data_IF_919323559538
#
_entry.id   IF_919323559538
#
_cell.length_a   1.000
_cell.length_b   1.000
_cell.length_c   1.000
_cell.angle_alpha   90.00
_cell.angle_beta   90.00
_cell.angle_gamma   90.00
#
_symmetry.space_group_name_H-M   'P 1'
#
loop_
_entity.id
_entity.type
_entity.pdbx_description
1 polymer ?
#
# COMPACT_ATOMS: atom_id res chain seq x y z
N UNK A 1 -14.69 4.58 -24.82
CA UNK A 1 -14.49 6.35 -24.61
C UNK A 1 -14.98 6.70 -23.16
N UNK A 2 -14.89 7.50 -23.21
CA UNK A 2 -14.52 8.19 -21.94
C UNK A 2 -16.10 9.57 -22.05
N UNK A 3 -16.91 8.98 -20.97
CA UNK A 3 -18.38 9.48 -21.14
C UNK A 3 -18.80 10.51 -19.82
N UNK A 4 -17.99 10.56 -19.54
CA UNK A 4 -18.05 11.11 -18.20
C UNK A 4 -16.35 12.02 -17.30
N UNK A 5 -15.98 13.20 -17.10
CA UNK A 5 -15.00 13.77 -17.15
C UNK A 5 -15.57 14.82 -15.07
N UNK A 6 -14.83 14.43 -14.32
CA UNK A 6 -15.21 15.21 -13.29
C UNK A 6 -13.64 15.91 -12.42
N UNK A 7 -13.82 16.63 -12.79
CA UNK A 7 -12.51 17.53 -12.12
C UNK A 7 -13.23 18.09 -10.86
N UNK A 8 -11.97 17.80 -9.87
CA UNK A 8 -12.11 18.74 -8.47
C UNK A 8 -10.87 19.57 -7.74
N UNK A 9 -10.92 21.12 -7.73
CA UNK A 9 -10.00 21.86 -7.06
C UNK A 9 -10.22 22.04 -5.53
N UNK A 10 -9.51 21.70 -4.87
CA UNK A 10 -9.63 21.99 -3.44
C UNK A 10 -8.72 22.65 -2.98
N UNK A 11 -9.08 24.11 -2.23
CA UNK A 11 -7.84 24.98 -1.86
C UNK A 11 -8.32 25.27 -0.33
N UNK A 12 -7.16 25.77 0.44
CA UNK A 12 -7.54 25.90 1.65
C UNK A 12 -8.33 26.98 2.03
N UNK A 13 -8.55 28.05 1.35
CA UNK A 13 -9.84 29.56 2.01
C UNK A 13 -10.50 29.74 0.29
N UNK A 14 -11.98 30.17 1.31
CA UNK A 14 -12.74 30.72 0.14
C UNK A 14 -12.16 32.07 -0.68
N UNK A 15 -11.26 32.71 0.11
CA UNK A 15 -10.71 33.74 -0.42
C UNK A 15 -9.91 33.23 -2.19
N UNK A 16 -8.97 32.41 -2.14
CA UNK A 16 -8.49 31.71 -3.07
C UNK A 16 -9.63 31.28 -4.09
N UNK A 17 -10.69 30.96 -3.84
CA UNK A 17 -11.18 30.75 -5.49
C UNK A 17 -11.27 31.89 -6.09
N UNK A 18 -11.70 33.00 -5.67
CA UNK A 18 -12.02 34.50 -6.13
C UNK A 18 -10.82 34.91 -6.96
N UNK A 19 -9.50 34.58 -6.20
CA UNK A 19 -7.90 35.59 -7.06
C UNK A 19 -7.56 33.71 -8.05
N UNK A 20 -7.98 33.13 -7.99
CA UNK A 20 -6.94 31.95 -8.56
C UNK A 20 -8.09 31.02 -9.45
N UNK A 21 -9.13 31.09 -10.03
CA UNK A 21 -10.46 30.94 -10.53
C UNK A 21 -10.80 32.30 -11.67
N UNK A 22 -10.49 31.68 -12.65
CA UNK A 22 -10.61 32.86 -14.02
C UNK A 22 -11.45 31.95 -14.86
N UNK A 23 -12.35 32.39 -15.93
CA UNK A 23 -13.19 31.67 -16.95
C UNK A 23 -13.47 32.42 -17.75
N UNK A 24 -14.14 31.85 -19.81
CA UNK A 24 -14.06 32.48 -20.47
C UNK A 24 -15.19 31.56 -20.94
N UNK A 25 -15.89 31.77 -22.01
CA UNK A 25 -17.37 31.48 -22.07
C UNK A 25 -17.28 29.60 -22.86
N UNK A 26 -15.97 29.03 -22.77
CA UNK A 26 -15.58 27.88 -22.88
C UNK A 26 -14.45 26.96 -22.12
N UNK A 27 -13.77 27.27 -21.26
CA UNK A 27 -13.00 27.41 -20.70
C UNK A 27 -13.31 27.87 -19.02
N UNK A 28 -12.48 26.68 -18.14
CA UNK A 28 -12.26 27.49 -16.60
C UNK A 28 -11.11 27.25 -16.14
N UNK A 29 -9.95 27.74 -15.72
CA UNK A 29 -8.48 28.08 -15.23
C UNK A 29 -8.52 28.28 -14.18
N UNK A 30 -7.75 27.07 -13.11
CA UNK A 30 -7.13 27.50 -11.57
C UNK A 30 -5.67 27.69 -11.70
N UNK A 31 -5.65 28.42 -10.62
CA UNK A 31 -3.95 28.42 -10.33
C UNK A 31 -3.62 27.54 -9.38
N UNK A 32 -2.51 26.79 -9.07
CA UNK A 32 -2.12 26.23 -8.13
C UNK A 32 -1.39 26.94 -7.05
N UNK A 33 -0.86 26.20 -5.79
CA UNK A 33 -0.78 26.77 -4.69
C UNK A 33 -0.27 26.15 -3.55
N UNK A 34 0.11 26.79 -2.60
CA UNK A 34 0.14 25.58 -1.06
C UNK A 34 -0.53 24.92 -0.80
N UNK A 35 -0.80 23.48 -0.14
CA UNK A 35 -1.32 22.75 -0.10
C UNK A 35 -3.15 22.65 -1.10
N UNK A 36 -3.00 23.17 -2.71
CA UNK A 36 -4.50 22.66 -3.91
C UNK A 36 -3.94 21.86 -4.31
N UNK A 37 -4.96 20.93 -4.11
CA UNK A 37 -5.20 19.55 -4.50
C UNK A 37 -6.03 19.73 -5.79
N UNK A 38 -5.69 18.83 -6.64
CA UNK A 38 -6.40 18.82 -8.23
C UNK A 38 -6.96 16.89 -8.19
N UNK A 39 -7.89 17.12 -8.49
CA UNK A 39 -8.09 15.26 -8.44
C UNK A 39 -9.07 15.39 -9.82
N UNK A 40 -8.89 14.70 -10.72
CA UNK A 40 -9.41 14.36 -12.21
C UNK A 40 -9.72 12.83 -11.56
N UNK A 41 -11.17 12.77 -12.36
CA UNK A 41 -11.98 11.32 -12.40
C UNK A 41 -12.66 11.30 -13.88
N UNK A 42 -11.81 10.44 -14.35
CA UNK A 42 -12.67 10.02 -15.76
C UNK A 42 -13.42 8.46 -15.45
N UNK A 43 -14.61 8.90 -16.19
CA UNK A 43 -15.33 7.48 -16.38
C UNK A 43 -15.73 6.81 -17.35
N UNK A 44 -15.32 5.71 -18.11
CA UNK A 44 -15.38 5.38 -18.89
C UNK A 44 -16.53 3.70 -19.26
N UNK A 45 -17.74 3.91 -19.64
CA UNK A 45 -18.62 3.42 -19.62
C UNK A 45 -18.47 2.55 -20.61
N UNK A 46 -18.68 1.07 -20.78
CA UNK A 46 -18.41 0.14 -21.75
C UNK A 46 -20.05 -0.61 -22.50
N UNK A 47 -19.99 -0.68 -23.65
CA UNK A 47 -21.17 -1.29 -24.03
C UNK A 47 -21.31 -3.17 -24.10
N UNK A 48 -20.33 -3.44 -23.84
CA UNK A 48 -19.69 -5.13 -23.60
C UNK A 48 -18.73 -5.22 -22.02
N UNK A 49 -19.79 -6.44 -21.74
CA UNK A 49 -18.57 -6.89 -20.53
C UNK A 49 -17.37 -6.96 -20.98
N UNK A 50 -16.35 -5.84 -20.40
CA UNK A 50 -15.21 -5.71 -20.51
C UNK A 50 -14.10 -7.08 -19.55
N UNK A 51 -14.64 -7.05 -18.34
CA UNK A 51 -13.97 -8.10 -17.48
C UNK A 51 -15.32 -8.63 -16.80
N UNK A 52 -15.46 -10.19 -16.29
CA UNK A 52 -16.70 -10.59 -15.02
C UNK A 52 -16.29 -10.26 -13.71
N UNK A 53 -15.04 -9.85 -13.72
CA UNK A 53 -14.31 -9.63 -12.26
C UNK A 53 -14.35 -8.33 -11.97
N UNK A 54 -14.33 -7.92 -10.89
CA UNK A 54 -14.16 -6.20 -9.97
C UNK A 54 -12.42 -6.51 -9.76
N UNK A 55 -11.81 -5.16 -10.66
CA UNK A 55 -10.53 -5.23 -10.03
C UNK A 55 -10.34 -3.83 -9.62
N UNK A 56 -9.37 -3.46 -8.59
CA UNK A 56 -8.77 -2.16 -7.99
C UNK A 56 -7.13 -2.35 -8.04
N UNK A 57 -7.06 -1.29 -8.90
CA UNK A 57 -5.32 -0.83 -9.33
C UNK A 57 -5.17 0.52 -8.49
N UNK A 58 -4.44 0.47 -7.21
CA UNK A 58 -3.69 1.92 -6.86
C UNK A 58 -2.03 1.73 -6.87
N UNK A 59 -2.42 3.22 -6.86
CA UNK A 59 -0.76 3.51 -7.60
C UNK A 59 -0.52 4.62 -6.23
N UNK A 60 0.52 5.07 -5.01
CA UNK A 60 0.96 5.98 -4.36
C UNK A 60 2.48 5.98 -4.54
N UNK A 61 3.55 6.94 -4.89
CA UNK A 61 4.52 7.34 -4.82
C UNK A 61 5.36 7.31 -3.58
N UNK A 62 6.03 6.83 -3.52
CA UNK A 62 6.87 6.76 -2.03
C UNK A 62 6.71 8.36 -1.44
N UNK A 63 7.41 8.80 -2.59
CA UNK A 63 7.53 10.64 -1.87
C UNK A 63 6.15 11.40 -1.43
N UNK A 64 5.34 10.37 -2.26
CA UNK A 64 4.20 11.27 -1.63
C UNK A 64 3.52 11.21 0.48
N UNK A 65 4.27 10.01 0.60
CA UNK A 65 4.17 9.14 2.36
C UNK A 65 4.87 10.59 2.88
N UNK A 66 5.22 11.55 2.49
CA UNK A 66 5.70 12.63 3.14
C UNK A 66 5.15 13.55 3.31
N UNK A 67 4.17 13.53 2.95
CA UNK A 67 3.09 14.81 1.99
C UNK A 67 1.12 14.30 2.78
N UNK A 68 1.23 15.72 3.79
CA UNK A 68 -0.18 15.62 4.53
C UNK A 68 -1.15 15.92 3.29
N UNK A 69 -2.23 14.73 3.10
CA UNK A 69 -3.29 14.69 2.12
C UNK A 69 -4.31 15.19 2.12
N UNK A 70 -5.36 15.75 1.50
CA UNK A 70 -6.27 16.58 2.40
C UNK A 70 -7.57 15.61 1.91
N UNK A 71 -8.83 16.11 2.48
CA UNK A 71 -10.16 15.71 2.52
C UNK A 71 -10.44 14.71 0.82
N UNK A 72 -10.46 15.15 -0.08
CA UNK A 72 -10.51 14.96 -1.39
C UNK A 72 -9.66 13.64 -1.62
N UNK A 73 -8.81 13.57 -1.10
CA UNK A 73 -8.04 12.26 -1.50
C UNK A 73 -8.18 10.88 -0.23
N UNK A 74 -7.55 10.15 -1.15
CA UNK A 74 -7.85 8.73 -0.53
C UNK A 74 -5.86 8.27 -0.26
N UNK A 75 -6.13 7.64 1.15
CA UNK A 75 -4.58 7.52 1.19
C UNK A 75 -5.22 5.83 1.07
N UNK A 76 -3.91 5.55 0.42
CA UNK A 76 -3.38 4.39 -0.47
C UNK A 76 -1.87 3.79 -0.08
N UNK A 77 -2.18 2.44 0.01
CA UNK A 77 -0.99 1.85 0.01
C UNK A 77 0.22 2.08 -0.61
N UNK A 78 1.43 2.43 -0.39
CA UNK A 78 2.45 2.97 -0.78
C UNK A 78 3.10 1.88 -2.53
N UNK A 79 3.38 2.28 -2.91
CA UNK A 79 3.56 1.66 -4.77
C UNK A 79 2.35 1.26 -5.14
N UNK A 80 3.12 0.32 -6.17
CA UNK A 80 1.52 -0.61 -7.17
C UNK A 80 0.99 -1.71 -6.45
N UNK A 81 -0.14 -1.37 -6.26
CA UNK A 81 -1.03 -2.71 -5.67
C UNK A 81 -2.14 -3.03 -7.08
N UNK A 82 -2.98 -4.49 -6.97
CA UNK A 82 -3.56 -5.11 -7.72
C UNK A 82 -4.52 -5.46 -7.04
N UNK A 83 -5.70 -5.19 -6.68
CA UNK A 83 -7.00 -6.09 -6.34
C UNK A 83 -7.68 -7.05 -7.04
N UNK A 84 -8.08 -8.07 -7.33
CA UNK A 84 -8.76 -8.72 -7.83
C UNK A 84 -10.09 -9.72 -7.10
N UNK A 85 -11.19 -9.40 -7.70
CA UNK A 85 -12.11 -11.18 -7.32
C UNK A 85 -12.24 -12.15 -7.90
N UNK A 86 -11.49 -11.92 -9.24
CA UNK A 86 -11.27 -13.07 -9.83
C UNK A 86 -11.04 -14.39 -9.73
N UNK A 87 -11.97 -15.61 -10.01
CA UNK A 87 -11.27 -17.11 -10.24
C UNK A 87 -9.99 -17.33 -10.51
N UNK A 88 -9.59 -16.92 -11.91
CA UNK A 88 -8.54 -16.97 -12.47
C UNK A 88 -7.37 -15.85 -12.24
N UNK A 89 -6.33 -16.08 -11.90
CA UNK A 89 -5.53 -15.78 -10.96
C UNK A 89 -3.94 -15.97 -11.33
N UNK A 90 -3.31 -14.94 -11.60
CA UNK A 90 -1.75 -15.15 -12.44
C UNK A 90 -1.09 -15.76 -10.80
N UNK A 91 -0.06 -16.48 -10.52
CA UNK A 91 0.80 -17.75 -9.67
C UNK A 91 1.38 -16.46 -8.64
N UNK A 92 1.71 -15.65 -9.12
CA UNK A 92 2.25 -14.10 -8.13
C UNK A 92 1.49 -13.76 -7.32
N UNK A 93 0.48 -13.39 -7.19
CA UNK A 93 -0.59 -12.95 -6.57
C UNK A 93 -0.89 -13.56 -5.00
N UNK A 94 -1.06 -12.97 -4.10
CA UNK A 94 -1.44 -13.30 -2.71
C UNK A 94 -2.28 -12.99 -2.58
N UNK A 95 -2.76 -14.53 -2.23
CA UNK A 95 -4.74 -15.18 -2.15
C UNK A 95 -4.88 -15.24 -0.92
N UNK A 96 -6.39 -14.16 -0.92
CA UNK A 96 -7.31 -14.59 0.79
C UNK A 96 -8.72 -14.92 0.23
N UNK A 97 -9.72 -15.03 1.28
CA UNK A 97 -10.81 -15.55 1.27
C UNK A 97 -11.59 -13.93 0.23
N UNK A 98 -11.36 -13.16 0.18
CA UNK A 98 -12.09 -12.15 -0.29
C UNK A 98 -11.93 -11.45 -1.50
N UNK A 99 -10.18 -11.43 -2.00
CA UNK A 99 -9.48 -10.89 -3.22
C UNK A 99 -8.00 -11.59 -4.04
N UNK A 100 -7.73 -11.57 -4.23
CA UNK A 100 -6.34 -11.23 -4.69
C UNK A 100 -5.57 -10.90 -4.63
N UNK A 101 -4.17 -10.21 -4.04
CA UNK A 101 -3.43 -9.00 -3.95
C UNK A 101 -2.29 -9.22 -5.10
N UNK A 102 -1.69 -8.20 -5.71
CA UNK A 102 0.01 -8.13 -5.95
C UNK A 102 0.41 -6.97 -5.79
N UNK A 103 1.85 -6.98 -5.45
CA UNK A 103 2.15 -5.86 -5.31
C UNK A 103 3.72 -5.47 -5.54
N UNK A 104 3.86 -3.97 -6.23
CA UNK A 104 5.16 -3.64 -6.48
C UNK A 104 5.42 -2.55 -6.24
N UNK A 105 6.78 -2.00 -6.31
CA UNK A 105 7.53 -0.92 -6.12
C UNK A 105 7.84 0.02 -7.59
N UNK A 106 7.68 -0.99 -8.90
CA UNK A 106 7.29 -0.29 -10.07
C UNK A 106 5.61 -0.04 -10.64
N UNK A 107 5.27 1.08 -11.20
CA UNK A 107 4.44 1.24 -11.95
C UNK A 107 4.50 0.33 -13.21
N UNK A 108 3.34 -0.60 -13.48
CA UNK A 108 2.79 -1.19 -14.58
C UNK A 108 1.91 -1.34 -14.80
N UNK A 109 1.10 -0.52 -15.28
CA UNK A 109 -0.05 -0.03 -15.22
C UNK A 109 -0.78 -1.18 -16.71
N UNK A 110 -0.08 -1.24 -17.47
CA UNK A 110 -0.56 -1.52 -18.78
C UNK A 110 -0.92 -2.89 -18.72
N UNK A 111 -0.02 -3.37 -17.94
CA UNK A 111 -0.10 -5.02 -17.78
C UNK A 111 -1.29 -5.19 -16.92
N UNK A 112 -2.07 -4.73 -16.42
CA UNK A 112 -3.21 -5.15 -15.40
C UNK A 112 -4.77 -4.49 -16.00
N UNK A 113 -4.46 -3.28 -16.77
CA UNK A 113 -5.76 -2.64 -17.93
C UNK A 113 -5.98 -3.88 -19.13
N UNK A 114 -7.21 -3.98 -18.97
CA UNK A 114 -7.87 -4.07 -20.19
C UNK A 114 -7.25 -4.00 -21.71
N UNK A 115 -6.61 -4.92 -22.83
CA UNK A 115 -6.09 -4.42 -24.25
C UNK A 115 -6.40 -3.52 -24.54
N UNK A 116 -8.28 -4.18 -24.69
CA UNK A 116 -9.36 -2.98 -25.70
C UNK A 116 -8.90 -1.60 -25.06
N UNK A 117 -8.52 -0.87 -24.33
CA UNK A 117 -8.83 0.06 -23.56
C UNK A 117 -7.83 0.86 -24.35
N UNK A 118 -8.01 1.80 -25.20
CA UNK A 118 -7.05 2.58 -25.83
C UNK A 118 -7.26 4.10 -24.98
N UNK A 119 -6.65 4.26 -23.85
CA UNK A 119 -6.53 5.50 -22.92
C UNK A 119 -5.42 6.21 -23.82
N UNK A 120 -6.06 7.44 -24.45
CA UNK A 120 -5.22 8.48 -24.90
C UNK A 120 -4.78 9.41 -23.16
N UNK A 121 -4.05 8.87 -22.02
CA UNK A 121 -3.79 9.34 -21.23
C UNK A 121 -2.55 9.08 -20.53
N UNK A 122 -2.23 10.27 -20.52
CA UNK A 122 -0.71 10.24 -20.10
C UNK A 122 -0.02 9.94 -18.86
N UNK A 123 0.52 9.01 -18.18
CA UNK A 123 0.53 8.56 -16.87
C UNK A 123 2.10 9.50 -16.26
N UNK A 124 1.84 9.80 -15.09
CA UNK A 124 2.86 10.21 -14.51
C UNK A 124 2.81 9.69 -13.08
N UNK A 125 3.21 8.58 -13.02
CA UNK A 125 3.72 7.97 -11.62
C UNK A 125 4.70 8.70 -10.71
N UNK A 126 5.61 9.65 -11.03
CA UNK A 126 6.52 10.10 -10.33
C UNK A 126 5.21 11.24 -9.14
N UNK A 127 4.45 11.59 -10.04
CA UNK A 127 3.96 13.36 -9.41
C UNK A 127 2.68 12.54 -8.89
N UNK A 128 2.23 11.89 -9.76
CA UNK A 128 0.51 11.65 -9.46
C UNK A 128 0.44 10.24 -8.66
N UNK A 129 -0.69 9.94 -8.13
CA UNK A 129 -1.28 8.97 -7.04
C UNK A 129 -2.32 8.54 -7.86
N UNK A 130 -2.48 7.32 -8.19
CA UNK A 130 -3.96 6.77 -9.06
C UNK A 130 -4.93 5.90 -7.86
N UNK A 131 -6.22 5.78 -7.99
CA UNK A 131 -7.02 4.51 -7.71
C UNK A 131 -8.29 4.57 -8.59
N UNK A 132 -7.87 3.38 -9.49
CA UNK A 132 -8.38 2.83 -11.03
C UNK A 132 -9.62 1.72 -10.00
N UNK A 133 -10.14 1.72 -11.04
CA UNK A 133 -11.77 0.68 -10.57
C UNK A 133 -12.19 0.12 -12.23
N UNK A 134 -11.84 -1.37 -12.26
CA UNK A 134 -12.19 -1.85 -13.36
C UNK A 134 -13.03 -2.90 -13.05
N UNK A 135 -14.65 -2.46 -13.39
CA UNK A 135 -15.83 -3.42 -13.04
C UNK A 135 -16.25 -3.73 -14.63
N UNK A 136 -17.21 -4.71 -14.83
CA UNK A 136 -17.85 -5.11 -16.04
C UNK A 136 -18.03 -4.32 -16.94
N UNK A 137 -18.56 -3.51 -16.91
CA UNK A 137 -19.68 -2.38 -17.47
C UNK A 137 -19.51 -1.06 -17.36
N UNK A 138 -18.21 -0.41 -16.48
CA UNK A 138 -17.61 0.29 -16.25
C UNK A 138 -16.04 0.58 -16.00
N UNK A 139 -15.53 1.67 -16.29
CA UNK A 139 -14.04 1.69 -15.58
C UNK A 139 -13.68 2.88 -15.29
N UNK A 140 -13.57 3.27 -14.12
CA UNK A 140 -13.04 4.46 -13.51
C UNK A 140 -11.80 4.55 -13.09
N UNK A 141 -10.93 5.97 -13.44
CA UNK A 141 -9.50 5.99 -13.06
C UNK A 141 -9.54 7.76 -12.75
N UNK A 142 -9.43 7.84 -11.09
CA UNK A 142 -9.14 8.71 -10.37
C UNK A 142 -7.71 8.72 -9.80
N UNK A 143 -7.27 10.20 -10.37
CA UNK A 143 -6.02 11.01 -10.29
C UNK A 143 -5.84 11.69 -9.35
N UNK A 144 -5.05 11.77 -8.55
CA UNK A 144 -4.42 12.91 -7.47
C UNK A 144 -3.19 13.82 -7.64
N UNK A 145 -3.03 14.59 -7.30
CA UNK A 145 -1.78 15.48 -7.53
C UNK A 145 -2.01 16.96 -6.77
N UNK A 146 -1.34 17.44 -5.94
CA UNK A 146 -1.22 18.34 -5.92
C UNK A 146 -0.48 19.78 -7.04
N UNK A 147 -1.23 20.85 -6.91
CA UNK A 147 -0.92 21.77 -8.05
C UNK A 147 -0.28 22.68 -7.85
N UNK A 148 0.77 22.75 -8.36
CA UNK A 148 2.13 23.29 -7.70
C UNK A 148 2.16 25.08 -7.64
N UNK A 149 2.50 25.64 -6.84
CA UNK A 149 2.44 26.73 -6.95
C UNK A 149 2.96 28.23 -8.35
N UNK A 150 2.39 28.81 -8.63
CA UNK A 150 2.30 29.09 -10.29
C UNK A 150 1.61 27.93 -11.60
N UNK A 151 1.33 26.90 -11.39
CA UNK A 151 1.02 26.14 -12.25
C UNK A 151 -0.49 26.68 -12.48
N UNK A 152 -0.89 26.30 -13.52
CA UNK A 152 -2.41 26.30 -13.97
C UNK A 152 -2.69 25.33 -14.65
N UNK A 153 -4.16 24.99 -14.43
CA UNK A 153 -4.83 23.96 -14.72
C UNK A 153 -6.22 24.47 -15.60
N UNK A 154 -6.24 23.94 -16.97
CA UNK A 154 -7.30 24.51 -17.54
C UNK A 154 -8.46 23.59 -17.91
N UNK A 155 -9.70 23.29 -18.12
CA UNK A 155 -10.05 22.31 -18.84
C UNK A 155 -11.17 23.40 -19.29
N UNK A 156 -11.83 23.05 -20.80
CA UNK A 156 -12.73 23.05 -21.60
C UNK A 156 -13.24 22.03 -22.15
N UNK A 157 -14.25 21.98 -23.04
CA UNK A 157 -15.30 20.86 -23.37
C UNK A 157 -14.25 20.18 -24.08
N UNK A 158 -14.48 18.44 -23.62
CA UNK A 158 -14.30 17.70 -24.71
C UNK A 158 -15.21 17.25 -25.54
N UNK A 159 -15.17 16.61 -26.70
CA UNK A 159 -16.49 16.30 -27.41
C UNK A 159 -16.86 14.83 -27.26
N UNK A 160 -18.27 14.76 -26.88
CA UNK A 160 -18.95 13.47 -26.86
C UNK A 160 -18.97 13.15 -25.09
N UNK A 161 -18.12 14.50 -24.67
CA UNK A 161 -17.99 13.81 -22.80
C UNK A 161 -18.58 14.89 -22.28
N UNK A 162 -19.47 14.09 -20.80
CA UNK A 162 -20.31 14.97 -19.96
C UNK A 162 -19.19 16.12 -19.05
N UNK A 163 -18.63 17.06 -19.46
CA UNK A 163 -17.59 17.52 -18.22
C UNK A 163 -18.45 18.23 -17.23
N UNK A 164 -17.67 17.67 -15.83
CA UNK A 164 -18.41 18.94 -14.41
C UNK A 164 -16.56 19.13 -13.64
N UNK A 165 -16.89 20.51 -13.30
CA UNK A 165 -16.04 20.96 -12.25
C UNK A 165 -16.29 21.81 -11.41
N UNK A 166 -15.22 20.87 -10.05
CA UNK A 166 -15.78 21.26 -8.88
C UNK A 166 -14.76 22.11 -8.05
N UNK A 167 -14.59 23.62 -7.97
CA UNK A 167 -13.85 24.49 -7.08
C UNK A 167 -14.69 24.91 -5.84
N UNK A 168 -13.95 24.27 -4.23
CA UNK A 168 -14.11 24.13 -3.16
C UNK A 168 -12.91 24.04 -2.33
N UNK A 169 -13.66 24.47 -1.09
CA UNK A 169 -12.76 25.25 0.05
C UNK A 169 -13.19 24.23 1.19
N UNK A 170 -12.38 23.71 1.88
CA UNK A 170 -13.14 23.47 3.30
C UNK A 170 -13.42 24.37 4.34
N UNK A 171 -14.90 24.27 4.72
CA UNK A 171 -15.81 25.35 5.01
C UNK A 171 -15.50 24.48 6.78
N UNK A 172 -15.58 23.16 6.96
CA UNK A 172 -15.66 22.24 8.19
C UNK A 172 -15.17 20.88 7.87
N UNK A 173 -14.27 20.36 8.69
CA UNK A 173 -13.58 18.83 8.82
C UNK A 173 -12.66 18.66 10.26
N UNK A 174 -13.88 17.51 10.87
CA UNK A 174 -13.67 17.18 12.20
C UNK A 174 -13.29 15.30 11.83
N UNK A 175 -13.57 14.72 13.02
CA UNK A 175 -12.83 13.20 12.75
C UNK A 175 -13.83 12.47 12.17
N UNK A 176 -14.78 12.77 11.79
CA UNK A 176 -15.62 12.03 11.01
C UNK A 176 -16.60 12.86 9.52
N UNK A 177 -17.07 14.11 9.74
CA UNK A 177 -17.66 14.55 9.03
C UNK A 177 -16.30 15.83 8.13
N UNK A 178 -17.04 16.19 7.18
CA UNK A 178 -16.39 16.88 6.11
C UNK A 178 -17.34 17.60 5.54
N UNK A 179 -17.24 19.24 5.51
CA UNK A 179 -17.94 19.87 4.96
C UNK A 179 -17.37 20.71 3.47
N UNK A 180 -17.27 20.93 2.29
CA UNK A 180 -17.03 21.65 1.68
C UNK A 180 -17.61 22.29 0.71
N UNK A 181 -17.51 23.68 0.72
CA UNK A 181 -18.29 24.50 -0.14
C UNK A 181 -17.54 25.14 -1.51
N UNK A 182 -18.20 25.87 -2.26
CA UNK A 182 -17.87 26.51 -3.48
C UNK A 182 -18.53 26.24 -4.81
N UNK A 183 -17.91 26.59 -5.91
CA UNK A 183 -18.79 26.10 -7.40
C UNK A 183 -18.73 25.19 -7.87
N UNK A 184 -19.47 24.85 -8.57
CA UNK A 184 -20.06 23.61 -9.63
C UNK A 184 -19.94 24.25 -11.05
N UNK A 185 -19.49 23.85 -12.17
CA UNK A 185 -19.73 24.16 -13.02
C UNK A 185 -20.05 22.58 -13.75
N UNK A 186 -20.54 23.29 -15.37
CA UNK A 186 -20.72 22.14 -16.28
C UNK A 186 -20.55 22.84 -17.37
N UNK A 187 -20.61 21.97 -18.69
CA UNK A 187 -21.12 22.32 -19.93
C UNK A 187 -21.79 21.62 -20.76
N UNK A 188 -22.42 22.89 -21.45
CA UNK A 188 -23.53 22.17 -22.70
C UNK A 188 -23.34 21.06 -23.46
N UNK A 189 -23.86 20.49 -23.95
CA UNK A 189 -23.13 19.17 -24.72
C UNK A 189 -23.77 19.43 -26.09
N UNK A 190 -24.42 20.80 -26.22
CA UNK A 190 -25.36 20.65 -28.07
C UNK A 190 -23.64 22.06 -28.32
N UNK A 191 -23.44 23.07 -27.89
CA UNK A 191 -22.11 23.87 -28.14
C UNK A 191 -20.93 24.08 -27.37
N UNK A 192 -20.34 22.94 -26.12
CA UNK A 192 -19.81 23.23 -25.72
C UNK A 192 -19.42 24.89 -24.34
N UNK A 193 -20.51 25.56 -24.33
CA UNK A 193 -20.82 26.83 -23.54
C UNK A 193 -20.76 26.34 -21.72
N UNK A 194 -19.68 27.05 -21.42
CA UNK A 194 -20.05 26.90 -20.27
C UNK A 194 -20.83 27.38 -19.31
N UNK A 195 -21.61 26.27 -18.71
CA UNK A 195 -23.21 26.83 -18.12
C UNK A 195 -22.94 27.99 -16.17
N UNK A 196 -23.98 28.61 -16.46
CA UNK A 196 -23.32 29.67 -15.32
C UNK A 196 -23.08 28.53 -13.69
N UNK A 197 -22.07 28.82 -13.05
CA UNK A 197 -21.54 27.87 -12.17
C UNK A 197 -22.32 28.27 -10.82
N UNK A 198 -22.54 27.10 -10.04
CA UNK A 198 -23.53 27.52 -9.41
C UNK A 198 -23.23 26.78 -7.65
N UNK A 199 -23.29 27.53 -7.07
CA UNK A 199 -22.97 27.47 -5.77
C UNK A 199 -23.10 25.91 -5.02
N UNK A 200 -22.68 25.89 -4.27
CA UNK A 200 -22.26 24.45 -4.05
C UNK A 200 -21.91 23.78 -2.56
N UNK A 201 -22.29 23.03 -2.15
CA UNK A 201 -21.74 22.83 -0.45
C UNK A 201 -22.01 20.85 -0.61
N UNK A 202 -21.16 20.31 -0.22
CA UNK A 202 -21.03 18.72 -0.04
C UNK A 202 -20.51 18.55 1.88
N UNK A 203 -21.85 17.75 2.01
CA UNK A 203 -21.39 17.17 3.34
C UNK A 203 -20.91 15.56 3.14
N UNK A 204 -20.23 15.00 3.47
CA UNK A 204 -19.78 13.89 3.72
C UNK A 204 -18.95 13.39 4.82
N UNK A 205 -18.86 11.77 4.88
CA UNK A 205 -17.90 11.12 5.85
C UNK A 205 -16.80 10.76 4.97
N UNK A 206 -16.01 10.80 5.82
CA UNK A 206 -14.42 9.81 5.21
C UNK A 206 -14.53 8.44 5.89
N UNK A 207 -14.18 7.73 5.19
CA UNK A 207 -13.72 6.11 5.45
C UNK A 207 -12.54 6.00 5.40
N UNK A 208 -11.61 7.29 4.90
CA UNK A 208 -10.25 6.99 5.25
C UNK A 208 -9.56 8.37 5.60
N UNK A 209 -9.22 8.62 7.49
CA UNK A 209 -8.56 9.71 7.54
C UNK A 209 -7.09 10.10 7.24
N UNK A 210 -6.73 10.42 6.33
CA UNK A 210 -4.88 10.43 6.14
C UNK A 210 -4.60 10.75 7.43
N UNK A 211 -3.22 10.29 8.05
CA UNK A 211 -2.51 11.09 8.48
C UNK A 211 -1.62 12.20 8.62
N UNK A 212 -1.82 12.81 9.58
CA UNK A 212 -1.40 14.68 9.20
C UNK A 212 0.12 14.54 9.79
N UNK A 213 0.67 14.71 9.12
CA UNK A 213 2.47 14.54 9.24
C UNK A 213 2.97 15.92 10.31
N UNK A 214 1.95 16.92 10.64
CA UNK A 214 2.30 17.90 11.30
C UNK A 214 1.60 18.18 12.48
N UNK A 215 1.17 16.55 12.91
CA UNK A 215 0.34 16.78 14.14
C UNK A 215 1.40 15.52 14.92
N UNK A 216 1.37 15.41 16.01
CA UNK A 216 1.82 14.34 16.66
C UNK A 216 1.96 12.73 16.26
N UNK A 217 2.80 11.71 16.44
CA UNK A 217 2.72 10.77 14.99
C UNK A 217 2.67 9.56 16.05
N UNK A 218 2.18 8.34 16.30
CA UNK A 218 2.75 6.81 17.09
C UNK A 218 3.81 7.03 16.31
N UNK A 219 4.82 6.58 17.53
CA UNK A 219 6.36 6.21 17.00
C UNK A 219 6.25 4.66 16.72
N UNK A 220 7.25 4.64 15.03
CA UNK A 220 6.91 3.50 14.48
C UNK A 220 8.73 3.31 14.22
N UNK A 221 9.39 1.82 14.42
CA UNK A 221 10.88 1.98 14.34
C UNK A 221 11.23 0.62 14.47
N UNK A 222 12.40 0.28 13.70
CA UNK A 222 12.97 -1.27 13.81
C UNK A 222 14.14 -1.02 15.14
N UNK A 223 13.74 -2.35 15.67
CA UNK A 223 14.35 -2.67 17.24
C UNK A 223 15.67 -2.48 17.32
N UNK A 224 17.01 -1.68 17.47
CA UNK A 224 18.37 -2.21 17.13
C UNK A 224 18.88 -3.55 17.96
N UNK A 225 20.03 -3.93 18.05
CA UNK A 225 20.50 -4.13 16.55
C UNK A 225 19.65 -4.83 15.59
N UNK A 226 19.44 -4.74 14.10
CA UNK A 226 18.63 -5.43 13.75
C UNK A 226 19.41 -7.01 13.17
N UNK A 227 18.90 -7.83 13.50
CA UNK A 227 19.16 -9.08 13.06
C UNK A 227 18.40 -10.17 11.83
N UNK A 228 18.13 -11.37 12.05
CA UNK A 228 17.74 -12.06 11.20
C UNK A 228 15.75 -11.98 11.07
N UNK A 229 15.93 -11.63 12.60
CA UNK A 229 14.35 -11.19 13.15
C UNK A 229 14.37 -9.85 13.94
N UNK A 230 14.20 -8.75 12.69
CA UNK A 230 13.45 -7.92 12.85
C UNK A 230 12.60 -7.53 13.22
N UNK A 231 12.40 -6.71 14.61
CA UNK A 231 11.20 -6.23 15.10
C UNK A 231 10.79 -4.63 15.02
N UNK A 232 9.80 -4.77 14.31
CA UNK A 232 9.13 -3.59 14.50
C UNK A 232 8.45 -3.07 15.66
N UNK A 233 8.59 -1.65 16.20
CA UNK A 233 8.28 -1.18 17.49
C UNK A 233 7.27 -0.39 17.06
N UNK A 234 5.63 -0.34 18.06
CA UNK A 234 4.73 0.59 17.80
C UNK A 234 4.73 1.19 19.22
N UNK A 235 4.78 2.08 18.98
CA UNK A 235 4.67 3.22 20.61
C UNK A 235 2.77 3.37 20.68
N UNK A 236 1.95 2.74 21.65
CA UNK A 236 0.59 3.09 21.47
C UNK A 236 1.05 3.90 23.32
N UNK A 237 1.33 4.12 23.72
CA UNK A 237 1.45 4.01 25.32
C UNK A 237 0.36 6.12 25.20
N UNK A 238 0.51 6.79 24.87
CA UNK A 238 -0.33 7.51 24.70
C UNK A 238 -2.04 7.76 24.05
N UNK A 239 -1.93 6.25 24.16
CA UNK A 239 -3.32 6.19 23.00
C UNK A 239 -4.44 5.53 24.22
N UNK A 240 -5.76 5.59 23.85
CA UNK A 240 -6.54 5.00 24.71
C UNK A 240 -7.23 3.81 24.04
N UNK A 241 -7.84 3.07 24.89
CA UNK A 241 -8.68 1.75 24.19
C UNK A 241 -10.63 2.89 23.64
N UNK A 242 -10.90 3.01 22.30
CA UNK A 242 -11.99 3.19 21.78
C UNK A 242 -13.05 1.95 21.41
N UNK A 243 -14.41 2.42 22.30
CA UNK A 243 -15.20 1.44 21.99
C UNK A 243 -15.71 1.32 20.27
N UNK A 244 -15.16 0.41 19.99
CA UNK A 244 -16.16 0.10 18.27
C UNK A 244 -14.82 0.23 17.49
N UNK A 245 -13.75 0.65 18.17
CA UNK A 245 -12.48 0.71 16.97
C UNK A 245 -11.35 -0.58 17.40
N UNK A 246 -10.58 -0.55 16.54
CA UNK A 246 -9.58 -1.17 16.97
C UNK A 246 -7.69 -1.16 16.23
N UNK A 247 -7.34 -0.84 16.97
CA UNK A 247 -5.56 -0.06 16.33
C UNK A 247 -5.20 -1.64 16.01
N UNK A 248 -4.75 -1.15 14.44
CA UNK A 248 -4.15 -2.33 13.34
C UNK A 248 -2.88 -2.14 13.28
N UNK A 249 -2.20 -3.28 12.69
CA UNK A 249 -1.14 -3.11 11.89
C UNK A 249 -1.13 -3.26 10.51
N UNK A 250 -1.52 -2.78 9.19
CA UNK A 250 -1.42 -3.35 8.07
C UNK A 250 0.15 -3.86 7.36
N UNK A 251 0.46 -4.87 7.06
CA UNK A 251 1.86 -5.15 5.98
C UNK A 251 1.88 -5.76 4.99
N UNK A 252 2.43 -5.24 4.02
CA UNK A 252 2.40 -5.88 2.70
C UNK A 252 4.29 -5.90 2.97
N UNK A 253 4.43 -7.09 2.73
CA UNK A 253 6.12 -7.45 2.73
C UNK A 253 6.43 -8.50 1.61
N UNK A 254 7.49 -7.77 1.09
CA UNK A 254 8.15 -8.64 -0.39
C UNK A 254 8.65 -9.95 0.02
N UNK A 255 8.99 -10.80 -0.45
CA UNK A 255 9.36 -11.80 -0.49
C UNK A 255 10.65 -12.12 0.74
N UNK A 256 11.49 -10.98 0.61
CA UNK A 256 12.96 -11.21 1.83
C UNK A 256 12.05 -10.82 2.88
N UNK A 257 11.42 -10.81 3.63
CA UNK A 257 11.18 -10.74 4.60
C UNK A 257 9.50 -11.30 4.79
N UNK A 258 9.14 -12.07 5.90
CA UNK A 258 7.40 -12.66 6.59
C UNK A 258 7.67 -12.46 7.98
N UNK A 259 6.23 -12.65 8.07
CA UNK A 259 5.49 -12.64 9.51
C UNK A 259 6.52 -13.95 10.29
N UNK A 260 7.20 -13.81 11.39
CA UNK A 260 7.54 -14.78 12.40
C UNK A 260 6.43 -15.24 13.31
N UNK A 261 5.22 -16.08 12.44
CA UNK A 261 4.53 -16.69 13.41
C UNK A 261 4.83 -17.42 14.34
N UNK A 262 5.57 -17.87 15.02
CA UNK A 262 5.95 -18.15 16.41
C UNK A 262 6.32 -17.46 17.49
N UNK A 263 6.75 -15.96 16.99
CA UNK A 263 7.22 -15.20 17.76
C UNK A 263 6.13 -13.64 17.66
N UNK A 264 5.34 -13.53 16.86
CA UNK A 264 4.22 -12.77 16.70
C UNK A 264 3.05 -13.56 16.37
N UNK A 265 1.81 -13.03 16.95
CA UNK A 265 0.60 -13.02 16.88
C UNK A 265 -0.77 -12.35 15.75
N UNK A 266 0.00 -12.71 14.51
CA UNK A 266 -1.17 -11.85 13.36
C UNK A 266 -3.09 -12.28 13.76
N UNK A 267 -3.41 -11.57 13.34
CA UNK A 267 -4.76 -11.89 13.30
C UNK A 267 -4.78 -12.38 11.74
N UNK A 268 -4.37 -11.56 11.21
CA UNK A 268 -4.47 -12.28 9.16
C UNK A 268 -3.20 -12.44 8.79
N UNK A 269 -3.21 -13.82 8.26
CA UNK A 269 -1.65 -13.84 7.47
C UNK A 269 -1.73 -14.52 6.04
N UNK A 270 -1.42 -13.92 5.12
CA UNK A 270 -1.79 -14.35 3.45
C UNK A 270 -0.29 -14.63 2.57
N UNK A 271 -0.17 -15.31 2.10
CA UNK A 271 1.18 -15.32 0.78
C UNK A 271 2.31 -16.10 1.81
N UNK A 272 3.53 -15.52 1.65
CA UNK A 272 4.48 -16.90 1.67
C UNK A 272 5.11 -16.47 3.04
N UNK A 273 4.82 -17.91 3.66
CA UNK A 273 5.33 -17.84 5.77
C UNK A 273 6.45 -18.69 6.01
N UNK A 274 6.67 -19.62 4.59
CA UNK A 274 7.50 -20.91 5.13
C UNK A 274 8.73 -20.19 5.36
N UNK A 275 9.27 -21.06 6.70
CA UNK A 275 10.69 -20.42 7.11
C UNK A 275 12.15 -21.02 6.71
N UNK A 276 12.01 -21.95 5.54
CA UNK A 276 12.86 -22.82 5.02
C UNK A 276 13.36 -22.39 3.97
N UNK A 277 12.00 -22.09 3.27
CA UNK A 277 12.70 -21.29 1.91
C UNK A 277 13.30 -20.24 1.31
N UNK A 278 14.73 -20.19 1.01
CA UNK A 278 15.49 -19.23 0.44
C UNK A 278 14.10 -17.99 -0.60
N UNK A 279 15.20 -17.05 -0.43
CA UNK A 279 13.90 -15.95 -1.42
C UNK A 279 14.30 -16.11 -2.80
N UNK A 280 15.20 -16.43 -3.12
CA UNK A 280 15.74 -17.22 -4.69
C UNK A 280 14.71 -18.31 -5.55
N UNK A 281 14.61 -18.58 -4.49
CA UNK A 281 13.78 -20.15 -4.73
C UNK A 281 11.95 -19.50 -4.72
N UNK A 282 11.64 -18.05 -4.61
CA UNK A 282 10.03 -18.45 -4.94
C UNK A 282 9.81 -17.06 -5.69
N UNK A 283 11.05 -15.88 -6.38
CA UNK A 283 11.20 -14.99 -7.13
C UNK A 283 10.01 -14.94 -8.67
N UNK A 284 9.89 -16.63 -9.06
CA UNK A 284 9.18 -16.48 -10.10
C UNK A 284 7.46 -16.90 -9.55
N UNK A 285 7.18 -17.73 -8.31
CA UNK A 285 6.18 -17.80 -8.08
C UNK A 285 5.39 -16.89 -7.10
N UNK A 286 5.67 -16.37 -6.50
CA UNK A 286 5.38 -15.39 -5.11
C UNK A 286 5.76 -14.11 -5.45
N UNK A 287 5.04 -13.21 -4.52
CA UNK A 287 5.69 -11.44 -4.18
C UNK A 287 5.83 -11.45 -3.41
N UNK A 288 5.69 -12.21 -1.78
CA UNK A 288 5.25 -11.76 -0.59
C UNK A 288 4.53 -12.25 0.08
N UNK A 289 4.07 -11.42 1.08
CA UNK A 289 3.04 -11.63 1.68
C UNK A 289 2.61 -10.76 2.63
N UNK A 290 0.91 -10.83 2.91
CA UNK A 290 0.21 -9.61 3.76
C UNK A 290 -0.38 -10.03 4.62
N UNK A 291 -0.30 -9.11 5.75
CA UNK A 291 -0.66 -9.34 7.51
C UNK A 291 -1.29 -8.49 8.20
N UNK A 292 -2.00 -8.58 8.99
CA UNK A 292 -2.83 -7.75 9.89
C UNK A 292 -2.66 -8.10 11.00
N UNK A 293 -2.00 -7.25 12.21
CA UNK A 293 -2.09 -7.23 13.57
C UNK A 293 -3.06 -6.69 14.35
N UNK A 294 -3.61 -7.00 14.81
CA UNK A 294 -4.35 -6.10 16.29
C UNK A 294 -3.16 -5.46 17.52
N UNK A 295 -3.24 -4.72 17.59
CA UNK A 295 -2.60 -3.57 18.33
C UNK A 295 -3.01 -3.39 19.71
N UNK A 296 -2.58 -3.22 20.44
CA UNK A 296 -2.87 -2.54 22.29
C UNK A 296 -2.79 -1.09 22.25
N UNK A 297 -3.65 -0.32 22.78
CA UNK A 297 -3.52 0.65 23.76
C UNK A 297 -3.19 0.14 24.69
N UNK A 298 -2.11 2.06 25.16
CA UNK A 298 -1.56 1.95 25.96
C UNK A 298 -0.30 1.50 26.67
N UNK A 299 0.44 0.31 25.11
CA UNK A 299 1.54 -0.14 25.58
C UNK A 299 2.18 0.15 24.36
N UNK A 300 3.48 -0.44 24.23
CA UNK A 300 4.37 -0.30 23.62
C UNK A 300 4.37 -1.69 22.97
N UNK A 301 4.17 -1.88 21.29
CA UNK A 301 4.10 -3.39 20.82
C UNK A 301 5.17 -3.53 20.00
N UNK A 302 5.48 -5.10 19.86
CA UNK A 302 6.40 -5.69 19.12
C UNK A 302 6.07 -6.87 18.26
N UNK A 303 6.00 -6.54 16.99
CA UNK A 303 5.68 -7.43 15.48
C UNK A 303 7.15 -7.55 15.03
N UNK A 304 7.63 -9.21 15.43
CA UNK A 304 9.04 -9.67 14.41
C UNK A 304 8.22 -10.35 13.48
N UNK A 305 9.26 -9.98 12.45
CA UNK A 305 9.59 -10.33 11.46
C UNK A 305 10.69 -11.39 11.36
N UNK A 306 10.85 -12.32 10.08
CA UNK A 306 11.86 -13.02 9.73
C UNK A 306 12.35 -12.39 8.47
N UNK A 307 13.69 -12.57 8.44
CA UNK A 307 14.74 -12.32 6.97
C UNK A 307 15.22 -13.47 6.23
N UNK A 308 14.46 -13.97 4.92
CA UNK A 308 14.59 -15.15 4.19
C UNK A 308 16.33 -14.61 4.08
N UNK A 309 17.13 -15.94 3.36
CA UNK A 309 17.91 -15.94 2.85
C UNK A 309 18.16 -15.53 1.66
N UNK A 310 18.91 -14.36 1.35
CA UNK A 310 19.38 -14.03 -0.07
C UNK A 310 20.21 -14.46 -0.88
N UNK A 311 20.28 -14.15 -2.32
CA UNK A 311 21.12 -14.61 -2.97
C UNK A 311 22.37 -14.16 -3.05
N UNK A 312 23.53 -15.36 -2.59
CA UNK A 312 24.81 -14.57 -1.88
C UNK A 312 25.51 -13.62 -3.41
N UNK A 313 26.57 -13.05 -2.45
CA UNK A 313 27.50 -11.86 -3.55
C UNK A 313 29.22 -11.95 -3.71
N UNK A 314 29.52 -11.54 -4.53
CA UNK A 314 31.08 -11.09 -5.01
C UNK A 314 31.67 -10.78 -3.78
N UNK A 315 31.44 -10.29 -3.42
CA UNK A 315 31.64 -8.62 -2.25
C UNK A 315 31.26 -9.11 -0.80
N UNK A 316 32.76 -8.93 -0.48
CA UNK A 316 32.79 -9.10 1.27
C UNK A 316 31.98 -7.93 2.38
N UNK A 317 30.99 -8.55 3.38
CA UNK A 317 30.63 -7.74 3.65
C UNK A 317 29.39 -6.88 3.10
N UNK A 318 29.03 -7.39 1.90
CA UNK A 318 27.74 -7.01 1.48
C UNK A 318 26.18 -7.23 1.92
N UNK A 319 26.05 -6.00 1.91
CA UNK A 319 24.11 -6.39 2.04
C UNK A 319 23.05 -5.87 1.50
N UNK A 320 22.31 -6.69 1.40
CA UNK A 320 20.85 -6.58 0.82
C UNK A 320 19.33 -5.32 1.69
N UNK A 321 19.57 -4.21 1.11
CA UNK A 321 18.56 -3.43 2.22
C UNK A 321 17.28 -3.63 1.28
N UNK A 322 16.20 -4.25 2.27
CA UNK A 322 14.60 -4.42 2.20
C UNK A 322 14.07 -3.41 2.48
N UNK A 323 13.05 -2.36 1.95
CA UNK A 323 11.94 -1.62 2.37
C UNK A 323 10.98 -2.22 2.24
N UNK A 324 10.31 -1.43 3.49
CA UNK A 324 8.40 -2.15 3.35
C UNK A 324 8.00 -0.87 4.71
N UNK A 325 6.98 -0.95 4.27
CA UNK A 325 5.84 0.47 4.62
C UNK A 325 5.31 -0.22 5.64
N UNK A 326 5.17 -0.05 7.11
CA UNK A 326 4.12 -0.88 7.62
C UNK A 326 2.93 0.44 8.24
N UNK A 327 1.96 0.42 7.44
CA UNK A 327 0.44 0.91 7.66
C UNK A 327 -0.22 0.61 9.29
N UNK A 328 0.04 1.90 10.51
CA UNK A 328 -0.03 1.45 11.43
C UNK A 328 -1.70 2.55 11.50
N UNK A 329 -3.18 1.90 12.14
CA UNK A 329 -4.52 2.42 11.36
C UNK A 329 -5.11 2.19 12.46
N UNK A 330 -6.14 2.86 12.68
CA UNK A 330 -7.33 2.72 13.97
C UNK A 330 -8.45 2.74 12.57
N UNK A 331 -9.52 1.57 13.11
CA UNK A 331 -10.49 1.09 12.33
C UNK A 331 -11.40 1.27 13.71
N UNK A 332 -12.39 2.14 12.78
CA UNK A 332 -13.55 2.39 13.49
C UNK A 332 -14.96 1.91 12.86
N UNK A 333 -16.10 1.13 13.76
CA UNK A 333 -17.33 1.21 13.15
C UNK A 333 -18.31 2.87 13.28
N UNK A 334 -18.65 3.08 12.86
CA UNK A 334 -19.26 4.43 12.81
C UNK A 334 -20.51 4.75 12.95
N UNK A 335 -21.08 3.22 12.94
CA UNK A 335 -22.73 2.93 12.60
C UNK A 335 -23.24 3.62 11.50
N UNK A 336 -22.97 4.69 10.74
CA UNK A 336 -23.03 5.19 9.54
C UNK A 336 -22.58 5.12 8.12
N UNK A 337 -23.98 4.62 7.16
CA UNK A 337 -23.83 4.22 6.14
C UNK A 337 -23.50 5.31 4.94
N UNK A 338 -23.26 6.62 5.55
CA UNK A 338 -22.68 7.70 4.43
C UNK A 338 -20.82 7.33 3.92
N UNK A 339 -20.66 6.73 5.13
CA UNK A 339 -19.06 6.49 4.97
C UNK A 339 -18.60 5.96 3.77
N UNK A 340 -19.72 5.02 3.28
CA UNK A 340 -19.49 4.33 1.58
C UNK A 340 -20.09 5.11 0.63
N UNK A 341 -20.84 6.45 1.32
CA UNK A 341 -21.75 7.47 -0.04
C UNK A 341 -20.57 8.79 -0.31
N UNK A 342 -19.33 8.31 0.28
CA UNK A 342 -18.63 9.84 0.12
C UNK A 342 -18.13 9.75 -1.85
N UNK A 343 -18.13 11.19 -1.76
CA UNK A 343 -18.19 11.46 -3.37
C UNK A 343 -16.86 11.06 -3.99
N UNK A 344 -15.50 11.12 -3.46
CA UNK A 344 -14.45 11.68 -3.51
C UNK A 344 -13.61 10.22 -4.13
N UNK A 345 -13.81 9.69 -3.28
CA UNK A 345 -13.58 8.09 -3.37
C UNK A 345 -14.48 6.73 -2.96
N UNK A 346 -14.36 5.75 -3.43
CA UNK A 346 -14.70 4.14 -2.52
C UNK A 346 -14.37 3.13 -2.57
N UNK A 347 -14.79 2.74 -0.72
CA UNK A 347 -14.30 1.46 -0.36
C UNK A 347 -14.42 0.61 -1.66
N UNK A 348 -13.41 -0.57 -2.21
CA UNK A 348 -13.06 -1.38 -3.10
C UNK A 348 -12.21 -2.17 -2.45
N UNK A 349 -11.61 -3.17 -2.88
CA UNK A 349 -10.84 -4.19 -2.61
C UNK A 349 -9.28 -3.47 -2.24
N UNK A 350 -9.06 -4.19 -1.16
CA UNK A 350 -8.24 -4.22 -0.19
C UNK A 350 -7.93 -4.80 0.90
N UNK A 351 -7.51 -4.21 1.61
CA UNK A 351 -7.42 -4.88 3.19
C UNK A 351 -8.87 -4.27 3.89
N UNK A 352 -9.81 -2.96 3.41
CA UNK A 352 -10.60 -2.43 3.95
C UNK A 352 -11.97 -3.49 3.45
N UNK A 353 -11.75 -4.51 2.74
CA UNK A 353 -12.48 -5.24 2.11
C UNK A 353 -12.91 -6.21 3.32
N UNK A 354 -11.94 -6.69 4.42
CA UNK A 354 -12.08 -7.53 5.57
C UNK A 354 -12.82 -6.69 6.45
N UNK A 355 -13.83 -5.20 6.51
CA UNK A 355 -14.57 -5.26 7.29
C UNK A 355 -15.41 -4.48 6.63
N UNK A 356 -16.34 -3.85 7.81
CA UNK A 356 -18.11 -3.39 6.93
C UNK A 356 -17.83 -2.47 6.47
N UNK A 357 -19.07 -1.80 5.41
CA UNK A 357 -19.12 -0.83 4.92
C UNK A 357 -19.10 0.69 5.40
N UNK A 358 -19.43 0.87 6.79
CA UNK A 358 -19.58 1.51 7.72
C UNK A 358 -18.04 1.89 8.82
N UNK A 359 -16.60 0.97 8.29
CA UNK A 359 -15.83 1.29 9.38
C UNK A 359 -15.16 2.71 8.52
N UNK A 360 -14.55 3.27 9.66
CA UNK A 360 -13.80 4.60 9.13
C UNK A 360 -12.54 4.12 9.53
N UNK A 361 -11.13 4.37 8.63
CA UNK A 361 -9.36 4.10 9.15
C UNK A 361 -8.81 4.98 9.12
N UNK A 362 -8.53 5.88 10.69
CA UNK A 362 -7.89 6.48 10.75
C UNK A 362 -6.28 6.16 10.68
N UNK A 363 -5.22 6.73 9.98
CA UNK A 363 -3.93 6.66 9.80
C UNK A 363 -3.18 7.35 10.54
N UNK A 364 -2.51 6.50 11.42
CA UNK A 364 -1.89 7.02 12.79
C UNK A 364 -0.31 7.10 12.41
N UNK A 365 -0.06 6.12 11.66
CA UNK A 365 1.88 6.37 10.79
C UNK A 365 2.10 5.90 9.48
N UNK A 366 2.00 5.67 8.74
CA UNK A 366 3.54 4.98 7.36
C UNK A 366 4.67 5.34 7.27
N UNK A 367 5.16 4.56 7.71
CA UNK A 367 6.91 5.48 7.55
C UNK A 367 7.55 4.13 7.01
N UNK A 368 8.24 4.47 5.92
CA UNK A 368 9.45 3.39 5.65
C UNK A 368 10.55 2.64 6.35
N UNK A 369 10.43 1.80 6.45
CA UNK A 369 11.55 0.89 7.47
C UNK A 369 12.44 -0.21 6.44
N UNK A 370 13.82 0.01 7.04
CA UNK A 370 14.81 -0.32 5.83
C UNK A 370 15.75 -1.70 6.76
N UNK A 371 15.55 -2.65 6.35
CA UNK A 371 16.18 -4.21 7.29
C UNK A 371 17.55 -3.86 5.93
N UNK A 372 18.41 -4.06 6.83
CA UNK A 372 20.01 -4.60 6.34
C UNK A 372 19.73 -6.40 6.10
N UNK A 373 19.75 -6.89 5.92
CA UNK A 373 19.99 -8.41 4.79
C UNK A 373 21.21 -8.94 5.19
N UNK A 374 22.60 -9.51 5.54
CA UNK A 374 23.48 -9.51 4.90
C UNK A 374 23.87 -11.00 3.95
N UNK A 375 24.58 -10.73 2.83
CA UNK A 375 24.91 -11.75 1.91
C UNK A 375 26.19 -12.36 2.02
N UNK A 376 25.57 -13.87 2.04
CA UNK A 376 26.92 -14.36 1.82
C UNK A 376 27.70 -14.50 0.73
N UNK A 377 29.49 -14.25 1.25
CA UNK A 377 30.58 -13.97 0.37
C UNK A 377 30.43 -15.55 -0.57
N UNK A 378 30.31 -15.63 -2.09
CA UNK A 378 30.62 -16.35 -2.53
C UNK A 378 32.11 -17.19 -2.90
N UNK A 379 33.06 -16.31 -2.29
CA UNK A 379 34.47 -16.55 -2.72
C UNK A 379 35.03 -17.57 -1.25
N UNK A 380 34.00 -17.83 -0.07
CA UNK A 380 34.20 -18.45 1.21
C UNK A 380 33.66 -19.89 0.38
N UNK A 381 32.83 -20.05 -0.51
CA UNK A 381 32.62 -21.16 -0.73
C UNK A 381 33.23 -22.61 -0.62
N UNK A 382 34.35 -22.31 -1.65
CA UNK A 382 35.01 -23.10 -1.32
C UNK A 382 35.87 -23.38 -0.04
N UNK A 383 35.85 -22.77 0.70
CA UNK A 383 36.98 -23.13 1.72
C UNK A 383 35.39 -23.65 2.84
N UNK A 384 34.34 -22.91 3.20
CA UNK A 384 33.52 -23.86 3.83
C UNK A 384 33.20 -25.13 3.52
N UNK A 385 33.23 -25.06 2.04
CA UNK A 385 33.05 -26.26 2.00
C UNK A 385 34.44 -27.58 1.95
N UNK A 386 35.37 -27.21 1.78
CA UNK A 386 36.12 -28.12 2.10
C UNK A 386 36.81 -28.24 3.68
N UNK A 387 36.34 -27.28 4.10
CA UNK A 387 36.25 -26.84 5.63
C UNK A 387 35.52 -28.11 6.52
N UNK A 388 34.10 -28.05 6.11
CA UNK A 388 32.85 -29.15 6.56
C UNK A 388 32.92 -29.92 5.74
N UNK A 389 33.81 -30.35 4.32
CA UNK A 389 34.26 -32.12 3.97
C UNK A 389 35.23 -32.68 5.15
N UNK A 390 36.45 -31.96 5.30
CA UNK A 390 37.37 -32.22 6.17
C UNK A 390 36.95 -32.72 8.00
N UNK A 391 36.03 -31.48 8.67
CA UNK A 391 35.54 -32.08 10.08
C UNK A 391 34.42 -33.58 9.69
N UNK A 392 33.77 -33.34 8.42
CA UNK A 392 32.88 -34.92 8.35
C UNK A 392 33.62 -35.98 8.31
N UNK A 393 34.61 -36.09 7.48
CA UNK A 393 35.56 -37.25 7.50
C UNK A 393 36.48 -37.10 8.94
N UNK A 394 36.58 -36.19 9.64
CA UNK A 394 37.38 -36.88 10.56
C UNK A 394 36.86 -37.28 11.87
N UNK A 395 35.36 -36.91 11.80
CA UNK A 395 34.42 -37.30 12.70
C UNK A 395 34.00 -38.64 12.08
N UNK A 396 33.74 -38.98 11.00
CA UNK A 396 33.35 -40.26 10.57
C UNK A 396 34.25 -41.37 11.40
N UNK A 397 36.22 -41.23 10.71
CA UNK A 397 37.13 -41.58 11.29
C UNK A 397 37.44 -41.94 12.95
N UNK A 398 37.11 -40.76 13.58
CA UNK A 398 36.47 -40.81 15.43
C UNK A 398 35.18 -41.76 15.65
N UNK A 399 34.27 -41.56 14.85
CA UNK A 399 33.25 -42.61 15.18
C UNK A 399 33.57 -44.03 14.96
N UNK A 400 34.49 -44.38 13.63
CA UNK A 400 34.44 -45.45 12.90
C UNK A 400 36.10 -46.02 14.27
N UNK A 401 36.78 -45.10 14.53
CA UNK A 401 37.96 -45.60 15.72
C UNK A 401 36.93 -46.18 17.12
N UNK A 402 35.99 -45.12 16.74
CA UNK A 402 35.32 -45.86 18.84
C UNK A 402 34.70 -47.13 18.36
N UNK A 403 33.42 -47.26 17.54
CA UNK A 403 33.17 -48.52 17.28
C UNK A 403 33.89 -49.87 17.11
N UNK A 404 34.77 -49.92 16.25
CA UNK A 404 35.84 -51.12 16.31
C UNK A 404 36.80 -51.07 17.05
N UNK A 405 37.26 -49.71 17.82
CA UNK A 405 38.30 -49.98 19.00
C UNK A 405 36.99 -50.83 19.97
N UNK A 406 36.19 -50.44 20.61
CA UNK A 406 35.50 -51.22 21.58
C UNK A 406 35.27 -52.39 21.35
N UNK A 407 35.37 -52.83 20.05
CA UNK A 407 35.07 -54.72 20.07
C UNK A 407 36.93 -55.16 20.14
N UNK A 408 37.86 -54.41 20.10
CA UNK A 408 39.27 -54.86 20.55
C UNK A 408 39.65 -54.64 21.64
N UNK A 409 38.84 -54.29 22.84
CA UNK A 409 39.04 -54.41 24.03
C UNK A 409 38.79 -55.90 24.15
N UNK A 410 39.91 -56.36 23.91
CA UNK A 410 39.91 -58.26 24.68
C UNK A 410 39.93 -57.79 26.64
N UNK A 411 38.99 -58.52 27.00
CA UNK A 411 39.05 -59.14 28.43
C UNK A 411 40.73 -58.93 28.94
N UNK A 412 41.09 -58.43 29.86
CA UNK A 412 42.42 -58.47 30.60
C UNK A 412 41.97 -60.34 30.99
N UNK A 413 43.47 -60.49 31.29
CA UNK A 413 42.60 -62.14 32.40
C UNK A 413 42.83 -61.53 33.43
N UNK A 414 42.13 -62.22 34.56
CA UNK A 414 41.89 -62.04 35.94
C UNK A 414 43.17 -62.94 36.47
N UNK A 415 44.17 -62.72 36.89
CA UNK A 415 45.13 -63.03 37.91
C UNK A 415 44.29 -63.91 38.77
N UNK A 416 43.84 -65.26 39.08
CA UNK A 416 43.83 -66.05 40.61
C UNK A 416 44.99 -66.32 40.50
N UNK A 417 45.56 -65.41 41.79
CA UNK A 417 46.28 -66.60 42.69
C UNK A 417 46.36 -65.34 43.85
#
# INVERSE_FOLDING_TARGET
MVTRHRVTVLYNAPEDIGSHMSQNDTHLTVKGGVGVVLQQRWLLEGTRSIDKSFKRITWRPRKDLTRDLSVIENELSTGFSVYSNSTEVPEKFISNPVYHSFHSEKFDIEQHLPPELNLDLVWNPEDFTYDITVEPSQIQIVEYRPLKQGEKFTIGKVDDEKLEMGVFFVDYSDENDVDIGGVRCNWRMEDGELEKCQKTSLLYKQGHIAYNHSTATTPLYLKQPIGLHPTVVIDLTDYEERPQCMYLMHLQLPLELFVDKFQSSPLLIFGEDDLELPEYSLRDNAWGSESIFELKAGTVNEVTLHSRYIEPSGKEGDEFKVAFDPEVILACDTGDDRVSRNPFYKKGLGYESLFTDDTSFRHLNTTTLLVPIPRPNTNDYSKVKNATLLCLLISIIYIFSKVIGRNNKKKLPVKLE
#
